data_IF_046940005534
#
_entry.id   IF_046940005534
#
_cell.length_a   1.000
_cell.length_b   1.000
_cell.length_c   1.000
_cell.angle_alpha   90.00
_cell.angle_beta   90.00
_cell.angle_gamma   90.00
#
_symmetry.space_group_name_H-M   'P 1'
#
loop_
_entity.id
_entity.type
_entity.pdbx_description
1 polymer ?
#
# COMPACT_ATOMS: atom_id res chain seq x y z
N UNK A 1 -25.25 1.71 5.07
CA UNK A 1 -24.29 1.76 4.25
C UNK A 1 -24.52 -0.37 4.05
N UNK A 2 -24.46 -0.99 2.47
CA UNK A 2 -24.21 -2.22 2.66
C UNK A 2 -22.87 -2.80 2.32
N UNK A 3 -23.16 -3.99 3.40
CA UNK A 3 -21.75 -4.30 3.82
C UNK A 3 -21.59 -5.87 2.88
N UNK A 4 -22.36 -5.95 1.84
CA UNK A 4 -22.57 -7.20 0.95
C UNK A 4 -22.51 -6.64 -0.33
N UNK A 5 -22.27 -7.48 -1.71
CA UNK A 5 -22.32 -7.02 -2.92
C UNK A 5 -22.36 -8.13 -3.49
N UNK A 6 -23.08 -8.37 -4.87
CA UNK A 6 -22.90 -9.57 -5.63
C UNK A 6 -22.08 -8.92 -6.91
N UNK A 7 -21.37 -10.28 -6.70
CA UNK A 7 -20.41 -10.20 -7.61
C UNK A 7 -20.55 -11.26 -8.38
N UNK A 8 -20.81 -10.94 -9.51
CA UNK A 8 -20.78 -11.91 -11.10
C UNK A 8 -19.63 -12.43 -11.79
N UNK A 9 -19.64 -13.70 -11.55
CA UNK A 9 -18.31 -14.16 -12.48
C UNK A 9 -18.69 -14.23 -13.70
N UNK A 10 -17.86 -13.69 -14.65
CA UNK A 10 -17.85 -13.54 -16.37
C UNK A 10 -17.80 -14.38 -17.02
N UNK A 11 -17.10 -15.62 -16.06
CA UNK A 11 -17.09 -16.56 -16.84
C UNK A 11 -18.03 -18.15 -17.01
N UNK A 12 -19.14 -17.75 -15.80
CA UNK A 12 -19.73 -19.00 -15.44
C UNK A 12 -21.29 -18.06 -15.06
N UNK A 13 -21.35 -16.85 -14.42
CA UNK A 13 -22.77 -16.01 -14.63
C UNK A 13 -23.28 -16.20 -13.52
N UNK A 14 -22.46 -17.12 -12.71
CA UNK A 14 -22.80 -16.96 -10.77
C UNK A 14 -22.56 -16.46 -10.44
N UNK A 15 -23.63 -15.31 -9.67
CA UNK A 15 -23.76 -14.54 -8.46
C UNK A 15 -23.35 -14.88 -6.97
N UNK A 16 -22.40 -15.10 -6.91
CA UNK A 16 -21.66 -14.94 -5.31
C UNK A 16 -22.00 -13.40 -4.53
N UNK A 17 -22.53 -13.45 -3.52
CA UNK A 17 -22.48 -12.72 -2.40
C UNK A 17 -21.15 -12.41 -1.86
N UNK A 18 -20.67 -11.59 -1.51
CA UNK A 18 -18.96 -11.27 -1.11
C UNK A 18 -19.19 -9.65 -0.21
N UNK A 19 -18.67 -9.96 0.85
CA UNK A 19 -18.69 -8.87 1.73
C UNK A 19 -18.12 -7.68 1.11
N UNK A 20 -18.40 -6.45 1.29
CA UNK A 20 -18.02 -4.90 0.28
C UNK A 20 -17.86 -3.74 1.41
N UNK A 21 -17.27 -3.09 1.58
CA UNK A 21 -16.90 -2.12 1.97
C UNK A 21 -15.94 -2.88 3.39
N UNK A 22 -14.97 -3.26 3.27
CA UNK A 22 -14.25 -3.78 4.55
C UNK A 22 -13.05 -3.37 4.81
N UNK A 23 -12.48 -3.50 5.49
CA UNK A 23 -10.80 -3.69 5.59
C UNK A 23 -10.45 -4.70 6.62
N UNK A 24 -9.94 -5.64 6.02
CA UNK A 24 -9.27 -6.65 6.40
C UNK A 24 -8.10 -6.40 7.59
N UNK A 25 -7.65 -6.33 8.71
CA UNK A 25 -6.51 -6.35 9.74
C UNK A 25 -5.82 -7.70 10.11
N UNK A 26 -4.45 -8.13 9.97
CA UNK A 26 -4.14 -9.54 10.24
C UNK A 26 -3.98 -8.92 12.07
N UNK A 27 -4.54 -10.42 12.67
CA UNK A 27 -3.63 -10.77 13.95
C UNK A 27 -2.17 -10.35 14.36
N UNK A 28 -1.46 -10.66 13.76
CA UNK A 28 -0.10 -10.54 13.97
C UNK A 28 0.23 -9.13 14.22
N UNK A 29 -0.36 -8.23 13.22
CA UNK A 29 -0.12 -6.90 13.65
C UNK A 29 -1.36 -5.87 14.64
N UNK A 30 -2.27 -6.63 15.68
CA UNK A 30 -2.84 -5.74 16.19
C UNK A 30 -1.61 -5.20 17.30
N UNK A 31 -0.84 -5.78 17.96
CA UNK A 31 0.10 -5.42 18.81
C UNK A 31 0.88 -4.26 17.91
N UNK A 32 0.83 -4.20 16.84
CA UNK A 32 1.69 -2.94 16.27
C UNK A 32 0.26 -1.69 16.00
N UNK A 33 -0.86 -2.05 15.91
CA UNK A 33 -1.98 -0.55 15.78
C UNK A 33 -1.83 -0.39 17.80
N UNK A 34 -2.15 -1.46 18.54
CA UNK A 34 -2.37 -0.70 19.63
C UNK A 34 -1.22 0.02 20.61
N UNK A 35 0.21 -0.34 19.64
CA UNK A 35 1.44 0.55 20.08
C UNK A 35 1.51 1.82 19.37
N UNK A 36 0.66 2.08 18.17
CA UNK A 36 0.86 2.85 17.62
C UNK A 36 -0.48 3.86 18.17
N UNK A 37 -0.99 3.12 18.88
CA UNK A 37 -2.38 3.69 19.51
C UNK A 37 -1.75 4.61 21.13
N UNK A 38 -0.50 4.17 21.43
CA UNK A 38 -0.36 4.67 23.10
C UNK A 38 1.03 5.71 22.49
N UNK A 39 2.03 5.51 21.68
CA UNK A 39 3.08 6.43 21.59
C UNK A 39 2.84 7.38 20.13
N UNK A 40 1.84 6.92 19.32
CA UNK A 40 1.47 8.22 18.93
C UNK A 40 0.31 8.39 17.91
N UNK A 41 -0.91 8.74 19.63
CA UNK A 41 -2.69 8.74 18.43
C UNK A 41 -2.98 9.45 17.02
N UNK A 42 -2.09 10.42 17.08
CA UNK A 42 -2.20 11.16 15.59
C UNK A 42 -2.11 10.50 14.56
N UNK A 43 -0.54 10.04 14.70
CA UNK A 43 -0.26 8.93 13.39
C UNK A 43 -1.02 7.60 13.48
N UNK A 44 -1.84 7.97 14.58
CA UNK A 44 -2.63 6.28 13.76
C UNK A 44 -3.94 6.69 13.20
N UNK A 45 -4.23 7.93 13.51
CA UNK A 45 -5.29 8.90 13.10
C UNK A 45 -5.37 8.68 11.37
N UNK A 46 -4.16 9.57 11.32
CA UNK A 46 -3.88 9.74 9.60
C UNK A 46 -3.22 8.28 9.51
N UNK A 47 -3.38 7.27 9.79
CA UNK A 47 -2.83 5.76 8.87
C UNK A 47 -4.29 5.53 8.77
N UNK A 48 -5.55 5.43 9.65
CA UNK A 48 -7.27 5.14 9.29
C UNK A 48 -7.35 5.55 8.45
N UNK A 49 -7.30 7.25 8.70
CA UNK A 49 -7.73 7.67 7.00
C UNK A 49 -7.25 7.45 6.17
N UNK A 50 -6.08 7.01 5.75
CA UNK A 50 -5.03 6.22 4.27
C UNK A 50 -6.21 5.26 4.17
N UNK A 51 -6.22 4.10 5.56
CA UNK A 51 -7.31 2.98 5.31
C UNK A 51 -8.43 3.42 4.46
N UNK A 52 -9.15 3.84 5.49
CA UNK A 52 -10.81 4.79 4.72
C UNK A 52 -10.79 4.86 3.36
N UNK A 53 -9.31 5.49 2.83
CA UNK A 53 -9.82 6.35 1.68
C UNK A 53 -9.01 5.81 0.50
N UNK A 54 -8.09 4.49 1.02
CA UNK A 54 -6.95 3.74 0.14
C UNK A 54 -8.10 3.11 -0.77
N UNK A 55 -7.41 2.87 -2.35
CA UNK A 55 -8.47 1.71 -3.43
C UNK A 55 -7.97 0.24 -3.09
N UNK A 56 -8.21 -0.46 -3.99
CA UNK A 56 -8.62 -1.95 -3.85
C UNK A 56 -6.94 -2.65 -4.00
N UNK A 57 -5.82 -1.70 -4.19
CA UNK A 57 -4.72 -1.82 -4.64
C UNK A 57 -3.52 -1.44 -3.28
N UNK A 58 -4.80 -1.20 -1.90
CA UNK A 58 -3.88 -1.05 -1.01
C UNK A 58 -3.00 0.61 -0.76
N UNK A 59 -3.56 1.16 -1.62
CA UNK A 59 -2.88 2.73 -2.18
C UNK A 59 -3.71 3.84 -2.05
N UNK A 60 -3.08 5.10 -1.29
CA UNK A 60 -3.90 6.51 -1.46
C UNK A 60 -3.33 7.58 -2.48
N UNK A 61 -3.48 8.13 -3.30
CA UNK A 61 -3.15 9.31 -3.80
C UNK A 61 -3.29 10.68 -3.37
N UNK A 62 -2.63 11.41 -2.49
CA UNK A 62 -2.97 12.57 -1.51
C UNK A 62 -1.46 13.68 -1.20
N UNK A 63 -2.29 14.85 -1.22
CA UNK A 63 -1.13 15.90 -0.56
C UNK A 63 -1.72 15.51 0.70
N UNK A 64 -0.17 16.16 1.63
CA UNK A 64 -0.13 16.08 3.22
C UNK A 64 -1.10 17.17 3.59
N UNK A 65 -1.17 18.59 2.61
CA UNK A 65 -2.34 19.28 3.12
C UNK A 65 -3.78 18.78 3.17
N UNK A 66 -4.03 18.14 1.99
CA UNK A 66 -5.83 17.37 2.26
C UNK A 66 -5.93 16.63 3.29
N UNK A 67 -4.94 15.71 3.64
CA UNK A 67 -4.87 15.17 4.66
C UNK A 67 -5.41 16.15 6.30
N UNK A 68 -4.27 16.94 6.53
CA UNK A 68 -4.41 17.93 7.13
C UNK A 68 -5.33 18.23 7.52
N UNK A 69 -6.20 19.33 6.43
CA UNK A 69 -7.58 19.95 6.37
C UNK A 69 -8.71 18.83 6.90
N UNK A 70 -8.89 17.92 6.56
CA UNK A 70 -9.67 16.82 6.62
C UNK A 70 -9.87 15.88 8.06
N UNK A 71 -8.20 15.94 8.79
CA UNK A 71 -8.64 15.75 10.17
C UNK A 71 -8.35 17.50 10.99
N UNK A 72 -8.59 18.17 10.91
CA UNK A 72 -8.36 19.22 10.82
C UNK A 72 -6.95 19.91 11.82
N UNK A 73 -5.68 19.00 11.57
CA UNK A 73 -4.30 18.96 12.10
C UNK A 73 -3.41 20.11 11.22
N UNK A 74 -2.45 20.72 11.43
CA UNK A 74 -1.51 21.39 10.86
C UNK A 74 -0.57 20.36 10.09
N UNK A 75 0.22 21.11 8.84
CA UNK A 75 0.50 20.36 8.17
C UNK A 75 1.95 19.50 8.21
N UNK A 76 2.68 20.52 8.83
CA UNK A 76 3.63 19.49 9.90
C UNK A 76 3.10 18.75 11.22
N UNK A 77 1.99 18.52 11.63
CA UNK A 77 1.94 17.46 11.99
C UNK A 77 1.75 16.55 11.69
N UNK A 78 0.97 16.32 10.34
CA UNK A 78 0.60 15.11 9.47
C UNK A 78 2.02 14.62 8.86
N UNK A 79 2.82 15.55 8.48
CA UNK A 79 4.40 15.32 7.69
C UNK A 79 4.93 14.38 9.03
N UNK A 80 5.02 14.64 10.28
CA UNK A 80 5.50 13.83 11.46
C UNK A 80 4.98 12.73 12.05
N UNK A 81 3.53 12.64 11.75
CA UNK A 81 2.78 11.55 11.89
C UNK A 81 3.34 10.57 10.38
N UNK A 82 3.85 10.88 9.31
CA UNK A 82 3.83 10.15 8.09
C UNK A 82 5.27 9.55 8.69
N UNK A 83 6.01 10.41 9.13
CA UNK A 83 7.84 9.93 8.91
C UNK A 83 7.50 8.96 9.92
N UNK A 84 6.49 8.74 11.42
CA UNK A 84 6.62 7.70 12.41
C UNK A 84 5.78 6.51 12.04
N UNK A 85 4.52 6.97 10.79
CA UNK A 85 4.23 5.77 10.21
C UNK A 85 5.24 4.85 9.25
N UNK A 86 6.29 5.74 9.10
CA UNK A 86 7.16 4.84 7.84
C UNK A 86 8.52 4.25 8.46
N UNK A 87 8.70 5.10 9.84
CA UNK A 87 9.43 4.35 10.90
C UNK A 87 8.93 2.73 10.94
N UNK A 88 8.20 2.35 11.50
CA UNK A 88 6.83 1.69 11.48
C UNK A 88 6.67 0.68 10.76
N UNK A 89 7.62 1.04 9.93
CA UNK A 89 6.74 0.20 8.51
C UNK A 89 5.48 -0.51 8.00
N UNK A 90 4.56 0.72 8.89
CA UNK A 90 3.16 0.66 8.63
C UNK A 90 2.73 1.14 7.29
N UNK A 91 3.37 2.10 6.58
CA UNK A 91 3.12 2.57 5.11
C UNK A 91 4.75 2.88 4.51
N UNK A 92 4.65 3.03 2.89
CA UNK A 92 5.65 3.51 2.40
C UNK A 92 5.06 5.27 1.22
N UNK A 93 5.53 5.87 1.80
CA UNK A 93 5.01 7.11 1.12
C UNK A 93 6.00 7.09 -0.84
N UNK A 94 5.65 7.22 -1.80
CA UNK A 94 6.18 7.92 -2.97
C UNK A 94 5.91 9.24 -3.31
N UNK A 95 6.59 9.77 -3.85
CA UNK A 95 6.68 11.42 -4.26
C UNK A 95 6.56 11.37 -5.19
N UNK A 96 5.50 12.12 -5.79
CA UNK A 96 4.95 12.73 -7.61
C UNK A 96 4.65 14.07 -7.47
N UNK A 97 5.79 14.94 -7.80
CA UNK A 97 5.80 16.76 -7.79
C UNK A 97 5.36 16.72 -6.00
N UNK A 98 4.10 17.45 -6.35
CA UNK A 98 3.35 17.93 -4.56
C UNK A 98 2.28 16.77 -4.59
N UNK A 99 2.14 16.03 -4.62
CA UNK A 99 1.54 14.98 -4.49
C UNK A 99 2.32 13.69 -4.18
N UNK A 100 1.44 13.14 -3.11
CA UNK A 100 1.73 11.41 -2.19
C UNK A 100 1.05 10.31 -2.23
N UNK A 101 2.15 9.18 -2.17
CA UNK A 101 1.23 7.94 -3.05
C UNK A 101 1.88 7.29 -1.54
N UNK A 102 0.61 7.22 -1.01
CA UNK A 102 0.56 6.50 0.53
C UNK A 102 0.09 4.77 0.31
N UNK A 103 1.56 3.96 0.05
CA UNK A 103 1.16 2.66 -0.18
C UNK A 103 1.09 2.12 1.36
N UNK A 104 0.11 1.40 1.87
CA UNK A 104 -0.25 0.46 3.44
C UNK A 104 0.09 -0.88 2.85
N UNK A 105 1.02 -1.31 4.27
CA UNK A 105 1.65 -2.73 4.24
C UNK A 105 0.26 -3.61 3.97
N UNK A 106 0.60 -4.24 3.13
CA UNK A 106 -0.41 -5.44 2.90
C UNK A 106 -0.22 -6.48 4.19
N UNK A 107 0.53 -6.73 4.98
CA UNK A 107 0.75 -7.81 5.88
C UNK A 107 -0.11 -7.17 7.01
N UNK A 108 -0.41 -5.79 7.50
CA UNK A 108 -0.93 -5.16 8.39
C UNK A 108 -2.77 -4.99 7.73
N UNK A 109 -2.60 -4.25 7.16
CA UNK A 109 -4.02 -3.54 6.47
C UNK A 109 -4.36 -4.83 5.01
N UNK A 110 -5.51 -4.65 4.54
CA UNK A 110 -6.25 -5.59 2.99
C UNK A 110 -7.27 -5.08 2.77
N UNK A 111 -7.56 -4.68 1.53
CA UNK A 111 -8.76 -4.05 0.84
C UNK A 111 -9.73 -5.16 0.17
N UNK A 112 -9.15 -5.91 -0.82
CA UNK A 112 -9.67 -6.87 -1.61
C UNK A 112 -9.72 -8.36 -1.44
N UNK A 113 -9.77 -9.06 -2.22
CA UNK A 113 -10.20 -10.76 -2.08
C UNK A 113 -8.41 -11.34 -1.69
N UNK A 114 -8.52 -12.51 -0.81
CA UNK A 114 -7.87 -13.22 -0.95
C UNK A 114 -6.61 -13.83 -2.16
N UNK A 115 -7.68 -13.56 -3.19
CA UNK A 115 -7.20 -14.20 -4.72
C UNK A 115 -6.19 -13.39 -4.85
N UNK A 116 -6.95 -12.05 -5.41
CA UNK A 116 -6.02 -10.76 -5.35
C UNK A 116 -4.62 -10.82 -4.05
N UNK A 117 -4.64 -10.88 -3.13
CA UNK A 117 -3.16 -11.13 -2.65
C UNK A 117 -2.49 -11.90 -2.90
N UNK A 118 -2.42 -13.01 -3.62
CA UNK A 118 -1.54 -13.82 -4.34
C UNK A 118 -0.98 -13.50 -5.61
N UNK A 119 -1.49 -11.70 -6.27
CA UNK A 119 -1.21 -11.15 -7.05
C UNK A 119 -0.71 -9.76 -6.48
N UNK A 120 -0.95 -9.20 -4.77
CA UNK A 120 -0.44 -8.45 -4.24
C UNK A 120 1.28 -8.40 -4.31
N UNK A 121 2.15 -8.90 -4.78
CA UNK A 121 3.44 -8.35 -5.06
C UNK A 121 2.93 -6.77 -5.67
N UNK A 122 2.86 -5.70 -4.94
CA UNK A 122 3.33 -4.23 -5.45
C UNK A 122 2.92 -3.98 -6.97
N UNK A 123 1.66 -4.99 -7.19
CA UNK A 123 1.85 -4.42 -8.93
C UNK A 123 0.33 -3.14 -8.64
N UNK A 124 0.49 -2.02 -7.92
CA UNK A 124 0.62 -0.43 -7.88
C UNK A 124 1.38 -0.58 -9.71
N UNK A 125 0.95 -0.13 -10.73
CA UNK A 125 1.73 0.69 -11.88
C UNK A 125 1.87 2.17 -11.62
N UNK A 126 2.91 2.73 -10.98
CA UNK A 126 3.26 4.12 -10.35
C UNK A 126 4.35 4.24 -11.04
N UNK A 127 4.32 5.18 -12.69
CA UNK A 127 5.25 5.58 -12.78
C UNK A 127 5.92 7.15 -12.05
N UNK A 128 6.87 6.54 -11.34
CA UNK A 128 7.99 7.77 -10.77
C UNK A 128 9.10 8.12 -11.02
N UNK A 129 9.64 8.94 -12.05
CA UNK A 129 10.71 9.59 -11.94
C UNK A 129 11.51 9.45 -10.77
N UNK A 130 13.07 8.44 -11.29
CA UNK A 130 14.00 8.99 -9.62
C UNK A 130 14.06 10.13 -9.39
N UNK A 131 14.17 11.36 -10.02
CA UNK A 131 14.51 12.39 -9.87
C UNK A 131 12.80 13.08 -8.73
N UNK A 132 12.11 12.92 -8.81
CA UNK A 132 11.30 13.22 -7.65
C UNK A 132 10.91 12.46 -6.62
N UNK A 133 12.13 11.28 -6.56
CA UNK A 133 12.17 11.32 -4.86
C UNK A 133 13.08 11.90 -4.28
N UNK A 134 13.16 12.34 -3.03
CA UNK A 134 14.18 12.30 -2.24
C UNK A 134 14.39 10.98 -1.42
N UNK A 135 15.86 11.97 -1.49
CA UNK A 135 16.82 10.80 -0.18
C UNK A 135 16.48 10.00 0.75
N UNK A 136 15.12 10.90 1.61
CA UNK A 136 14.92 10.34 2.11
C UNK A 136 13.30 9.80 2.34
N UNK A 137 13.25 9.45 0.78
CA UNK A 137 11.86 8.71 0.09
C UNK A 137 12.36 7.47 -0.54
N UNK A 138 13.33 7.60 -0.52
CA UNK A 138 13.71 5.88 -0.80
C UNK A 138 13.32 4.81 -0.53
N UNK A 139 12.37 3.84 -1.01
CA UNK A 139 12.30 2.87 -0.69
C UNK A 139 13.31 1.55 -0.19
N UNK A 140 13.13 1.24 1.00
CA UNK A 140 13.89 0.44 2.01
C UNK A 140 13.91 -1.03 1.31
N UNK A 141 13.18 -1.23 0.16
CA UNK A 141 13.65 -2.25 -0.87
C UNK A 141 13.40 -1.47 -2.19
N UNK A 142 14.00 -2.20 -3.17
CA UNK A 142 13.71 -2.35 -4.64
C UNK A 142 13.08 -3.07 -5.48
N UNK A 143 12.00 -2.08 -5.06
CA UNK A 143 10.75 -2.09 -6.07
C UNK A 143 10.95 -1.80 -7.95
N UNK A 144 11.30 -3.01 -8.32
CA UNK A 144 11.34 -3.20 -9.91
C UNK A 144 10.32 -2.84 -10.28
N UNK A 145 10.01 -1.56 -10.58
CA UNK A 145 8.47 -0.83 -11.31
C UNK A 145 8.72 -1.79 -13.00
N UNK A 146 8.00 -2.63 -13.08
CA UNK A 146 6.99 -3.04 -14.18
C UNK A 146 7.93 -3.96 -15.39
N UNK A 147 8.14 -5.04 -15.34
CA UNK A 147 8.59 -5.25 -16.37
C UNK A 147 7.72 -7.09 -16.46
N UNK A 148 6.97 -7.42 -17.37
CA UNK A 148 6.70 -8.68 -17.93
C UNK A 148 8.10 -9.40 -17.70
N UNK A 149 7.81 -10.76 -16.95
CA UNK A 149 8.58 -11.59 -16.84
C UNK A 149 8.64 -12.56 -17.56
N UNK A 150 9.74 -12.16 -19.29
CA UNK A 150 10.23 -12.74 -20.14
C UNK A 150 10.84 -13.64 -19.64
N UNK A 151 10.92 -15.35 -19.43
CA UNK A 151 12.07 -16.32 -18.49
C UNK A 151 12.88 -16.39 -19.53
N UNK A 152 14.19 -15.90 -19.08
CA UNK A 152 15.39 -15.75 -20.05
C UNK A 152 16.01 -17.19 -20.49
N UNK A 153 16.16 -17.46 -21.29
CA UNK A 153 17.06 -18.66 -21.93
C UNK A 153 18.17 -18.90 -21.36
N UNK A 154 18.21 -19.95 -20.70
CA UNK A 154 19.70 -20.50 -19.78
C UNK A 154 20.68 -20.82 -21.10
N UNK A 155 21.53 -19.89 -21.01
CA UNK A 155 22.97 -20.16 -22.15
C UNK A 155 23.35 -21.40 -20.83
N UNK A 156 23.71 -23.24 -21.77
CA UNK A 156 24.46 -23.26 -21.35
C UNK A 156 25.52 -23.50 -21.56
N UNK A 157 26.79 -23.13 -20.07
CA UNK A 157 28.00 -22.79 -20.11
C UNK A 157 28.54 -24.40 -20.34
N UNK A 158 29.35 -24.50 -21.83
CA UNK A 158 30.31 -25.15 -22.76
C UNK A 158 31.06 -25.56 -21.74
N UNK A 159 31.41 -26.77 -20.89
CA UNK A 159 32.23 -26.66 -19.50
C UNK A 159 33.70 -27.12 -21.03
N UNK A 160 34.68 -26.01 -20.67
CA UNK A 160 36.35 -26.08 -21.67
C UNK A 160 36.58 -26.93 -20.60
N UNK A 161 36.91 -28.37 -21.09
CA UNK A 161 37.77 -29.51 -19.70
C UNK A 161 38.92 -29.35 -21.36
N UNK A 162 40.35 -29.22 -20.92
CA UNK A 162 41.72 -29.30 -21.07
C UNK A 162 42.28 -29.56 -22.41
#
# INVERSE_FOLDING_TARGET
>A
MVHEKDSVSFETGEVKRVNANFVQLYDDHLDLIMLMTKENPTALNVFLWVVKYMDNRNALVASQQAIAENLGLHKNTVYLAIKYLKEKKALTVFRSSNTHIFALNAQIVWRDTAEAKKYAHFDAKVFISEFEQQEEDKPLFDTQLVGHVKPRPTKKRSKVIS
#
